data_IF_170212662214
#
_entry.id   IF_170212662214
#
_cell.length_a   1.000
_cell.length_b   1.000
_cell.length_c   1.000
_cell.angle_alpha   90.00
_cell.angle_beta   90.00
_cell.angle_gamma   90.00
#
_symmetry.space_group_name_H-M   'P 1'
#
loop_
_entity.id
_entity.type
_entity.pdbx_description
1 polymer ?
#
# COMPACT_ATOMS: atom_id res chain seq x y z
N UNK A 1 -1.03 -10.15 10.69
CA UNK A 1 0.26 -9.19 10.01
C UNK A 1 0.77 -8.85 11.34
N UNK A 2 2.40 -9.14 11.67
CA UNK A 2 2.56 -8.77 12.42
C UNK A 2 3.34 -7.42 12.93
N UNK A 3 3.82 -7.08 11.59
CA UNK A 3 4.39 -5.77 11.64
C UNK A 3 4.37 -5.52 10.33
N UNK A 4 4.10 -3.75 10.16
CA UNK A 4 4.32 -2.91 9.03
C UNK A 4 5.36 -2.02 9.21
N UNK A 5 5.97 -1.49 8.04
CA UNK A 5 7.37 -0.89 7.98
C UNK A 5 6.91 0.07 7.23
N UNK A 6 7.96 1.39 7.60
CA UNK A 6 7.07 2.56 6.56
C UNK A 6 8.38 3.01 6.34
N UNK A 7 8.76 3.42 5.28
CA UNK A 7 10.43 3.64 4.68
C UNK A 7 9.78 4.93 3.39
N UNK A 8 11.20 5.65 2.94
CA UNK A 8 10.83 6.45 2.74
C UNK A 8 12.21 6.05 1.46
N UNK A 9 11.96 5.40 -0.26
CA UNK A 9 12.98 4.98 -1.11
C UNK A 9 14.03 6.64 -0.93
N UNK A 10 15.12 6.44 -1.00
CA UNK A 10 16.58 7.73 -0.92
C UNK A 10 17.17 7.22 -2.56
N UNK A 11 16.32 6.89 -3.19
CA UNK A 11 17.20 6.69 -4.72
C UNK A 11 15.67 6.41 -5.31
N UNK A 12 16.85 6.14 -6.94
CA UNK A 12 14.72 6.05 -8.11
C UNK A 12 14.80 4.39 -7.70
N UNK A 13 13.13 4.97 -7.32
CA UNK A 13 12.27 3.56 -7.09
C UNK A 13 12.33 2.85 -8.49
N UNK A 14 13.22 1.49 -8.93
CA UNK A 14 13.58 0.41 -9.86
C UNK A 14 12.18 -0.02 -9.99
N UNK A 15 12.18 -1.19 -10.60
CA UNK A 15 10.97 -2.18 -10.80
C UNK A 15 10.99 -2.65 -9.56
N UNK A 16 9.23 -2.43 -9.69
CA UNK A 16 8.65 -3.33 -7.88
C UNK A 16 8.31 -4.76 -8.61
N UNK A 17 8.80 -5.80 -7.98
CA UNK A 17 8.34 -7.28 -8.11
C UNK A 17 7.07 -7.56 -8.41
N UNK A 18 7.09 -8.69 -9.43
CA UNK A 18 5.93 -9.22 -10.03
C UNK A 18 4.83 -9.36 -8.79
N UNK A 19 3.39 -8.46 -9.21
CA UNK A 19 2.53 -8.66 -8.25
C UNK A 19 2.65 -7.35 -7.28
N UNK A 20 3.25 -6.94 -7.23
CA UNK A 20 3.22 -5.44 -6.42
C UNK A 20 3.03 -4.10 -7.39
N UNK A 21 1.91 -3.59 -6.64
CA UNK A 21 1.90 -2.02 -6.67
C UNK A 21 2.19 -0.64 -6.07
N UNK A 22 1.86 0.12 -6.88
CA UNK A 22 2.09 1.14 -6.44
C UNK A 22 1.28 1.90 -6.15
N UNK A 23 0.36 2.73 -5.38
CA UNK A 23 -0.84 3.10 -4.78
C UNK A 23 -0.65 4.50 -4.55
N UNK A 24 -1.37 5.34 -4.84
CA UNK A 24 -1.54 6.44 -4.49
C UNK A 24 -2.32 6.64 -2.86
N UNK A 25 -1.73 7.63 -2.05
CA UNK A 25 -2.40 7.81 -0.75
C UNK A 25 -4.09 8.30 -0.88
N UNK A 26 -5.31 9.21 -2.33
CA UNK A 26 -5.95 9.00 -2.50
C UNK A 26 -6.88 7.34 -2.71
N UNK A 27 -6.05 6.62 -3.79
CA UNK A 27 -6.76 5.01 -3.73
C UNK A 27 -6.74 4.09 -2.79
N UNK A 28 -5.45 4.56 -1.57
CA UNK A 28 -5.57 3.92 -0.39
C UNK A 28 -7.13 4.41 0.72
N UNK A 29 -7.09 5.83 0.65
CA UNK A 29 -8.03 6.66 1.21
C UNK A 29 -9.54 5.99 0.75
N UNK A 30 -10.08 5.62 -0.67
CA UNK A 30 -11.13 5.56 -1.85
C UNK A 30 -11.38 4.01 -1.37
N UNK A 31 -10.03 3.33 -0.69
CA UNK A 31 -10.58 1.26 -0.44
C UNK A 31 -10.43 1.07 -1.86
N UNK A 32 -9.41 0.91 -2.44
CA UNK A 32 -9.10 0.68 -3.75
C UNK A 32 -8.97 -0.77 -3.46
N UNK A 33 -9.98 -1.31 -4.41
CA UNK A 33 -10.05 -3.25 -4.53
C UNK A 33 -8.79 -3.44 -5.14
N UNK A 34 -7.91 -4.65 -4.56
CA UNK A 34 -6.76 -4.65 -5.30
C UNK A 34 -7.18 -6.66 -6.08
N UNK A 35 -6.53 -6.79 -6.83
CA UNK A 35 -6.55 -8.24 -6.95
C UNK A 35 -6.04 -8.91 -6.22
N UNK A 36 -6.42 -10.22 -5.77
CA UNK A 36 -6.25 -11.27 -5.22
C UNK A 36 -5.91 -12.71 -5.85
N UNK A 37 -4.70 -13.12 -4.96
CA UNK A 37 -4.53 -14.90 -5.76
C UNK A 37 -5.84 -15.45 -5.98
N UNK A 38 -6.88 -14.91 -5.67
CA UNK A 38 -8.30 -15.96 -5.96
C UNK A 38 -8.61 -15.65 -7.12
N UNK A 39 -8.18 -14.53 -7.72
CA UNK A 39 -8.94 -14.06 -8.93
C UNK A 39 -10.09 -12.89 -8.58
N UNK A 40 -10.40 -12.18 -7.53
CA UNK A 40 -11.32 -11.61 -7.23
C UNK A 40 -10.62 -10.68 -6.43
N UNK A 41 -10.86 -9.06 -6.41
CA UNK A 41 -10.62 -8.01 -6.13
C UNK A 41 -11.39 -7.25 -4.65
N UNK A 42 -10.51 -7.21 -3.97
CA UNK A 42 -10.73 -6.97 -2.21
C UNK A 42 -9.92 -5.63 -1.66
N UNK A 43 -10.36 -4.63 -1.14
CA UNK A 43 -9.38 -3.97 -0.98
C UNK A 43 -8.32 -4.55 0.32
N UNK A 44 -7.12 -3.76 0.38
CA UNK A 44 -6.32 -4.18 1.91
C UNK A 44 -7.16 -3.76 3.08
N UNK A 45 -6.68 -4.82 4.02
CA UNK A 45 -7.62 -4.64 5.28
C UNK A 45 -7.33 -3.44 6.52
N UNK A 46 -8.99 -2.82 6.73
CA UNK A 46 -8.68 -1.39 7.03
C UNK A 46 -7.19 -1.23 7.97
N UNK A 47 -6.72 -1.96 8.84
CA UNK A 47 -5.64 -1.91 9.83
C UNK A 47 -4.53 -1.33 8.92
N UNK A 48 -4.24 -1.96 7.65
CA UNK A 48 -3.39 -1.94 6.81
C UNK A 48 -3.57 -0.30 6.46
N UNK A 49 -4.77 -0.07 5.67
CA UNK A 49 -5.22 1.25 4.84
C UNK A 49 -4.55 2.24 5.78
N UNK A 50 -5.40 1.97 7.23
CA UNK A 50 -5.02 3.09 8.23
C UNK A 50 -3.61 3.46 8.54
N UNK A 51 -2.79 2.23 8.88
CA UNK A 51 -1.46 2.14 8.91
C UNK A 51 -0.57 3.16 7.66
N UNK A 52 -1.13 2.45 6.73
CA UNK A 52 -0.40 3.21 5.25
C UNK A 52 -0.68 4.46 5.49
N UNK A 53 -1.91 4.88 5.71
CA UNK A 53 -2.22 6.64 5.97
C UNK A 53 -1.89 7.42 6.15
N UNK A 54 -1.36 6.99 7.90
CA UNK A 54 -0.06 7.52 9.27
C UNK A 54 1.03 7.24 8.68
N UNK A 55 1.64 6.30 7.66
CA UNK A 55 2.88 6.82 6.97
C UNK A 55 2.92 7.99 6.43
N UNK A 56 2.26 8.49 5.14
CA UNK A 56 2.10 9.10 4.49
C UNK A 56 2.08 10.26 5.52
N UNK A 57 1.63 10.67 6.60
CA UNK A 57 1.62 11.76 7.33
C UNK A 57 2.72 11.85 8.16
N UNK A 58 3.14 10.79 8.50
CA UNK A 58 4.76 11.22 9.03
C UNK A 58 5.91 11.18 7.62
N UNK A 59 5.96 11.64 7.08
CA UNK A 59 6.57 11.22 5.80
C UNK A 59 6.82 12.67 4.80
N UNK A 60 5.36 13.28 5.16
CA UNK A 60 5.39 14.74 4.54
C UNK A 60 6.25 15.92 5.60
#
# INVERSE_FOLDING_TARGET
IDMIYFCRPTGPTGPINDGWRWVSRQSLADGLAMPNDSGGSVPPPEDVRLLASRAFELID
#
